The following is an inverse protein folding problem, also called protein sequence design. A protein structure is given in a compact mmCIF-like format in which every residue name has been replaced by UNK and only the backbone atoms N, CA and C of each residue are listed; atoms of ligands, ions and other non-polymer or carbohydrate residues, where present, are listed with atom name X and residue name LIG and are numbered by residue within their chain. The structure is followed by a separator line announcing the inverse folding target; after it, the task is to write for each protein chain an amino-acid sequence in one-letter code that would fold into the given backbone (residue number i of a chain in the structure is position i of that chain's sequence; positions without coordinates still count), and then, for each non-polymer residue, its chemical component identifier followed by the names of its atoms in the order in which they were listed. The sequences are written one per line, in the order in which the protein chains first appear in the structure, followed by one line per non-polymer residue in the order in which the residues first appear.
data_IF_600541252255
#
_entry.id   IF_600541252255
#
_cell.length_a   1.000
_cell.length_b   1.000
_cell.length_c   1.000
_cell.angle_alpha   90.00
_cell.angle_beta   90.00
_cell.angle_gamma   90.00
#
_symmetry.space_group_name_H-M   'P 1'
#
loop_
_entity.id
_entity.type
_entity.pdbx_description
1 polymer ?
#
# COMPACT_ATOMS: atom_id res chain seq x y z
N UNK A 1 20.07 -14.12 17.03
CA UNK A 1 20.14 -14.27 16.20
C UNK A 1 21.36 -14.53 15.57
N UNK A 2 21.91 -15.96 14.39
CA UNK A 2 22.95 -15.52 14.22
C UNK A 2 22.18 -15.73 12.50
N UNK A 3 23.32 -14.94 11.53
CA UNK A 3 23.24 -15.38 10.32
C UNK A 3 23.77 -16.19 9.74
N UNK A 4 22.91 -17.34 9.29
CA UNK A 4 23.73 -19.11 8.79
C UNK A 4 24.64 -18.55 8.00
N UNK A 5 25.18 -17.96 7.44
CA UNK A 5 26.44 -16.82 6.69
C UNK A 5 26.62 -15.51 6.16
N UNK A 6 27.70 -15.32 6.07
CA UNK A 6 27.74 -14.04 6.14
C UNK A 6 27.75 -12.74 5.03
N UNK A 7 27.13 -12.06 5.07
CA UNK A 7 26.60 -11.10 3.74
C UNK A 7 27.36 -10.37 3.71
N UNK A 8 28.30 -10.51 2.36
CA UNK A 8 29.51 -9.56 2.03
C UNK A 8 29.48 -9.04 1.15
N UNK A 9 29.00 -7.26 0.87
CA UNK A 9 29.31 -6.77 -0.45
C UNK A 9 29.68 -5.36 0.37
N UNK A 10 30.46 -4.54 -1.10
CA UNK A 10 30.79 -3.02 -0.63
C UNK A 10 30.18 -2.57 -1.53
N UNK A 11 30.03 -0.99 -1.39
CA UNK A 11 29.31 -0.01 -2.00
C UNK A 11 30.61 0.80 -2.45
N UNK A 12 30.84 1.37 -3.58
CA UNK A 12 32.10 1.64 -3.76
C UNK A 12 31.37 3.87 -4.26
N UNK A 13 32.29 4.03 -4.25
CA UNK A 13 32.18 5.74 -4.51
C UNK A 13 31.28 5.70 -6.02
N UNK A 14 29.86 6.58 -6.16
CA UNK A 14 29.24 7.03 -7.58
C UNK A 14 28.61 5.48 -7.68
N UNK A 15 28.59 4.60 -6.89
CA UNK A 15 27.36 3.28 -6.88
C UNK A 15 26.35 3.25 -6.70
N UNK A 16 25.35 3.03 -7.31
CA UNK A 16 23.97 3.11 -6.80
C UNK A 16 23.71 1.76 -7.11
N UNK A 17 22.90 1.44 -5.71
CA UNK A 17 22.04 -0.26 -5.46
C UNK A 17 20.80 -0.20 -5.72
N UNK A 18 20.60 -1.24 -6.13
CA UNK A 18 19.05 -1.58 -5.85
C UNK A 18 18.93 -2.87 -4.46
N UNK A 19 18.51 -2.99 -3.81
CA UNK A 19 18.62 -4.33 -2.85
C UNK A 19 17.03 -4.84 -3.05
N UNK A 20 17.08 -5.99 -3.87
CA UNK A 20 15.72 -6.81 -4.12
C UNK A 20 15.51 -8.17 -3.97
N UNK A 21 14.60 -8.66 -3.67
CA UNK A 21 14.01 -9.84 -2.71
C UNK A 21 12.89 -10.09 -2.53
N UNK A 22 12.19 -11.14 -2.32
CA UNK A 22 10.92 -11.66 -1.53
C UNK A 22 10.74 -11.36 -0.35
N UNK A 23 9.54 -10.82 0.07
CA UNK A 23 9.33 -10.50 1.20
C UNK A 23 9.39 -11.53 2.22
N UNK A 24 10.16 -11.43 3.14
CA UNK A 24 10.35 -11.93 4.09
C UNK A 24 12.25 -12.33 3.59
N UNK A 25 12.83 -11.72 2.73
CA UNK A 25 14.12 -11.95 2.66
C UNK A 25 15.17 -11.44 3.21
N UNK A 26 14.76 -10.71 3.97
CA UNK A 26 16.19 -9.95 4.98
C UNK A 26 16.41 -8.77 4.54
N UNK A 27 15.57 -7.69 3.59
CA UNK A 27 15.94 -6.66 3.19
C UNK A 27 16.00 -5.61 4.27
N UNK A 28 14.84 -5.68 5.40
CA UNK A 28 14.76 -4.46 6.19
C UNK A 28 15.72 -4.44 7.12
N UNK A 29 16.11 -6.08 7.99
CA UNK A 29 16.76 -6.31 8.59
C UNK A 29 18.08 -6.06 8.63
N UNK A 30 18.79 -6.33 6.69
CA UNK A 30 20.04 -5.77 6.31
C UNK A 30 20.12 -4.49 6.34
N UNK A 31 19.21 -3.50 6.04
CA UNK A 31 18.87 -2.18 6.13
C UNK A 31 19.25 -1.38 7.46
N UNK A 32 18.43 -2.26 8.70
CA UNK A 32 18.95 -2.03 10.30
C UNK A 32 20.29 -2.41 10.53
N UNK A 33 20.83 -3.52 9.64
CA UNK A 33 22.20 -3.61 10.15
C UNK A 33 23.06 -2.23 9.45
N UNK A 34 22.94 -1.73 8.51
CA UNK A 34 23.40 -0.49 8.13
C UNK A 34 23.61 0.58 8.39
N UNK A 35 22.39 0.67 9.40
CA UNK A 35 21.88 2.24 9.83
C UNK A 35 21.74 1.85 11.37
N UNK A 36 22.80 0.87 11.88
CA UNK A 36 22.98 0.72 13.02
C UNK A 36 21.90 0.67 14.06
N UNK A 37 20.32 0.52 13.67
CA UNK A 37 19.38 0.29 14.15
C UNK A 37 19.33 -1.72 14.85
N UNK A 38 20.05 -1.99 14.20
CA UNK A 38 20.21 -3.51 14.83
C UNK A 38 21.51 -3.73 14.81
N UNK A 39 21.73 -4.17 16.23
CA UNK A 39 23.46 -4.25 16.54
C UNK A 39 24.26 -5.11 15.45
N UNK A 40 25.61 -5.04 15.53
CA UNK A 40 26.44 -5.95 14.99
C UNK A 40 27.95 -5.69 15.41
N UNK A 41 28.43 -6.91 15.43
CA UNK A 41 29.61 -6.97 15.83
C UNK A 41 30.52 -5.78 15.82
N UNK A 42 31.48 -5.37 16.39
CA UNK A 42 32.42 -4.72 16.23
C UNK A 42 33.36 -5.10 14.51
N UNK A 43 33.53 -4.03 13.56
CA UNK A 43 34.43 -4.57 12.41
C UNK A 43 33.56 -4.89 11.64
N UNK A 44 32.11 -5.96 11.59
CA UNK A 44 31.35 -6.26 10.60
C UNK A 44 31.37 -5.20 9.38
N UNK A 45 30.90 -3.79 9.64
CA UNK A 45 30.56 -2.89 8.82
C UNK A 45 31.71 -1.47 8.54
N UNK A 46 32.23 -1.42 7.78
CA UNK A 46 32.77 0.09 7.78
C UNK A 46 32.25 0.77 6.98
N UNK A 47 32.72 2.10 7.29
CA UNK A 47 31.78 3.17 6.68
C UNK A 47 33.42 4.03 5.76
N UNK A 48 33.07 4.58 4.60
CA UNK A 48 34.21 5.49 4.41
C UNK A 48 34.21 6.82 4.83
N UNK A 49 32.97 7.08 5.50
CA UNK A 49 33.12 8.37 6.02
C UNK A 49 32.89 8.52 7.89
N UNK A 50 32.89 9.77 7.98
CA UNK A 50 33.20 9.69 9.49
C UNK A 50 31.25 9.92 9.62
N UNK A 51 31.29 9.73 11.10
CA UNK A 51 29.77 10.05 11.76
C UNK A 51 28.34 9.09 11.01
N UNK A 52 28.75 8.26 10.85
CA UNK A 52 27.66 7.51 9.74
C UNK A 52 26.73 7.32 10.01
N UNK A 53 25.59 8.12 11.15
CA UNK A 53 24.69 8.20 11.72
C UNK A 53 23.81 9.64 11.11
N UNK A 54 24.93 10.42 10.53
CA UNK A 54 24.33 11.67 10.25
C UNK A 54 24.05 11.48 8.61
N UNK A 55 25.57 11.04 8.13
CA UNK A 55 25.66 11.04 6.61
C UNK A 55 24.82 9.69 5.86
N UNK A 56 24.45 9.06 6.83
CA UNK A 56 23.28 7.79 5.98
C UNK A 56 21.53 8.27 6.95
N UNK A 57 20.86 8.16 5.40
CA UNK A 57 19.45 8.32 5.94
C UNK A 57 18.71 6.85 5.60
N UNK A 58 17.60 6.79 6.29
CA UNK A 58 16.42 5.78 6.14
C UNK A 58 15.82 6.24 6.09
N UNK A 59 15.12 6.38 5.09
CA UNK A 59 13.23 6.29 4.57
C UNK A 59 12.51 5.24 4.23
N UNK A 60 11.73 4.95 5.22
CA UNK A 60 10.90 4.22 4.86
C UNK A 60 9.20 4.81 3.81
N UNK A 61 9.08 4.70 3.24
CA UNK A 61 7.40 5.22 3.19
C UNK A 61 6.38 4.27 3.46
N UNK A 62 6.21 3.89 4.72
CA UNK A 62 5.22 3.53 5.34
C UNK A 62 4.35 4.68 5.48
N UNK A 63 3.25 4.77 4.58
CA UNK A 63 1.99 5.93 5.13
C UNK A 63 1.83 6.00 6.29
N UNK A 64 2.39 6.71 7.10
CA UNK A 64 2.32 7.24 8.15
C UNK A 64 2.21 8.51 8.03
N UNK A 65 0.75 9.61 8.83
CA UNK A 65 1.02 10.71 8.86
C UNK A 65 1.47 11.10 10.40
N UNK A 66 2.18 11.99 10.34
CA UNK A 66 2.67 12.30 11.83
C UNK A 66 3.34 11.58 12.70
N UNK A 67 3.78 11.69 13.48
CA UNK A 67 4.54 11.30 14.41
C UNK A 67 3.52 10.35 15.54
N UNK A 68 4.30 9.37 16.14
CA UNK A 68 3.26 8.42 17.18
C UNK A 68 2.21 8.60 18.18
N UNK A 69 1.80 10.12 18.29
CA UNK A 69 0.62 10.46 18.93
C UNK A 69 0.08 10.94 18.30
N UNK A 70 0.13 11.34 16.86
CA UNK A 70 -1.07 11.97 16.18
C UNK A 70 -1.81 10.98 15.59
N UNK A 71 -2.16 9.81 15.45
CA UNK A 71 -2.05 8.93 14.44
C UNK A 71 -3.92 8.93 14.21
N UNK A 72 -4.40 8.66 15.30
CA UNK A 72 -6.00 8.71 15.59
C UNK A 72 -7.16 9.32 15.08
N UNK A 73 -6.32 10.62 15.83
CA UNK A 73 -7.07 11.66 16.24
C UNK A 73 -7.03 12.64 14.53
N UNK A 74 -6.40 12.55 13.94
CA UNK A 74 -5.93 13.57 12.45
C UNK A 74 -6.55 12.02 11.34
N UNK A 75 -6.36 10.80 11.67
CA UNK A 75 -7.16 10.14 10.52
C UNK A 75 -8.97 10.25 10.57
N UNK A 76 -9.88 10.44 11.54
CA UNK A 76 -11.01 11.38 11.58
C UNK A 76 -11.46 12.22 11.25
N UNK A 77 -10.33 13.22 11.65
CA UNK A 77 -10.63 14.49 10.68
C UNK A 77 -10.53 14.81 9.03
N UNK A 78 -9.75 13.85 8.91
CA UNK A 78 -9.40 13.81 6.94
C UNK A 78 -11.08 12.77 6.47
N UNK A 79 -11.70 12.39 6.82
CA UNK A 79 -13.46 12.40 6.52
C UNK A 79 -14.30 13.59 7.05
N UNK A 80 -13.96 13.81 8.36
CA UNK A 80 -14.84 15.24 8.58
C UNK A 80 -14.17 16.88 8.35
N UNK A 81 -13.75 16.74 6.77
CA UNK A 81 -13.47 17.88 6.23
C UNK A 81 -13.96 19.05 6.77
N UNK A 82 -15.16 19.02 7.54
CA UNK A 82 -15.62 19.93 7.81
C UNK A 82 -14.85 21.36 9.30
N UNK A 83 -14.01 20.44 9.70
CA UNK A 83 -13.70 20.86 11.16
C UNK A 83 -12.19 20.30 10.99
N UNK A 84 -11.23 21.16 10.10
CA UNK A 84 -9.99 20.96 10.59
C UNK A 84 -9.13 21.74 11.85
N UNK A 85 -9.04 21.38 12.89
CA UNK A 85 -8.40 22.14 14.06
C UNK A 85 -7.44 22.83 13.71
N UNK A 86 -7.47 24.27 14.23
CA UNK A 86 -6.64 25.21 13.77
C UNK A 86 -4.96 24.69 14.34
N UNK A 87 -4.81 23.98 14.99
CA UNK A 87 -3.59 23.06 15.83
C UNK A 87 -2.82 22.17 14.89
N UNK A 88 -3.92 21.63 13.66
CA UNK A 88 -2.91 20.78 12.55
C UNK A 88 -1.93 21.69 11.79
N UNK A 89 -0.66 21.25 11.72
CA UNK A 89 0.24 21.72 10.70
C UNK A 89 0.07 21.49 9.66
N UNK A 90 0.91 22.88 9.09
CA UNK A 90 1.21 22.77 7.76
C UNK A 90 2.52 21.89 7.39
N UNK A 91 2.51 22.04 5.75
CA UNK A 91 4.13 21.91 5.51
C UNK A 91 5.01 22.59 5.70
N UNK A 92 4.61 23.67 5.74
CA UNK A 92 5.62 24.51 5.73
C UNK A 92 6.38 24.84 7.12
N UNK A 93 5.16 24.62 7.83
CA UNK A 93 5.62 24.24 9.46
C UNK A 93 6.33 23.42 9.92
N UNK A 94 6.29 22.15 9.54
CA UNK A 94 6.51 21.17 9.70
C UNK A 94 7.57 20.78 9.05
N UNK A 95 8.10 21.25 7.62
CA UNK A 95 9.66 21.30 7.14
C UNK A 95 10.67 22.65 7.74
N UNK A 96 10.13 23.73 8.30
CA UNK A 96 10.93 24.38 8.88
C UNK A 96 11.02 23.67 10.45
N UNK A 97 10.55 22.89 11.25
CA UNK A 97 10.84 22.17 12.20
C UNK A 97 12.20 21.67 11.86
N UNK A 98 11.44 20.32 11.13
CA UNK A 98 13.02 19.70 10.49
C UNK A 98 14.31 20.20 10.06
N UNK A 99 13.88 21.03 9.37
CA UNK A 99 15.36 21.87 9.01
C UNK A 99 16.14 22.25 9.74
N UNK A 100 15.44 23.15 11.30
CA UNK A 100 15.53 23.60 12.12
C UNK A 100 16.27 22.67 13.33
N UNK A 101 16.00 21.66 13.69
CA UNK A 101 16.04 20.00 13.92
C UNK A 101 17.79 19.31 13.14
N UNK A 102 17.80 19.57 11.80
CA UNK A 102 18.92 19.60 10.81
C UNK A 102 19.86 19.96 11.26
N UNK A 103 20.04 21.06 11.65
CA UNK A 103 21.47 21.53 11.99
C UNK A 103 20.96 23.66 11.96
N UNK A 104 22.32 23.99 12.40
CA UNK A 104 22.09 25.52 12.74
C UNK A 104 21.32 26.35 11.64
N UNK A 105 20.74 27.45 11.78
CA UNK A 105 20.04 28.41 10.76
C UNK A 105 21.25 29.25 9.93
N UNK A 106 21.71 28.87 8.96
CA UNK A 106 22.70 29.48 8.01
C UNK A 106 22.47 29.70 6.78
N UNK A 107 22.70 30.69 6.58
CA UNK A 107 22.48 31.55 5.04
C UNK A 107 22.43 30.62 3.61
N UNK A 108 23.56 29.62 3.97
CA UNK A 108 23.82 28.54 3.02
C UNK A 108 22.76 27.26 2.86
N UNK A 109 22.33 27.21 4.16
CA UNK A 109 21.01 26.16 4.44
C UNK A 109 20.41 26.94 4.06
N UNK A 110 19.55 28.02 4.12
CA UNK A 110 18.37 28.01 3.70
C UNK A 110 18.14 28.43 2.39
N UNK A 111 19.51 28.74 1.78
CA UNK A 111 19.65 28.68 0.00
C UNK A 111 19.45 27.19 -0.15
N UNK A 112 19.87 26.27 0.11
CA UNK A 112 19.95 24.58 0.00
C UNK A 112 18.21 24.17 0.08
N UNK A 113 17.89 25.04 1.65
CA UNK A 113 16.16 24.90 0.92
C UNK A 113 15.62 25.35 0.54
N UNK A 114 15.95 26.76 -0.13
CA UNK A 114 14.95 26.91 -1.25
C UNK A 114 15.05 25.90 -2.13
N UNK A 115 16.32 25.69 -2.46
CA UNK A 115 16.67 24.80 -3.84
C UNK A 115 16.05 23.65 -4.04
N UNK A 116 15.45 22.68 -2.37
CA UNK A 116 14.78 21.54 -2.05
C UNK A 116 13.53 21.85 -2.70
N UNK A 117 13.10 23.15 -2.33
CA UNK A 117 11.69 23.83 -2.28
C UNK A 117 11.00 23.54 -4.07
N UNK A 118 11.98 24.23 -4.80
CA UNK A 118 12.23 24.16 -6.35
C UNK A 118 12.14 23.04 -6.47
N UNK A 119 12.93 22.57 -6.58
CA UNK A 119 13.42 20.75 -7.25
C UNK A 119 12.30 20.00 -6.74
N UNK A 120 11.64 19.73 -5.65
CA UNK A 120 10.02 19.05 -5.54
C UNK A 120 9.01 19.78 -6.31
N UNK A 121 8.79 21.10 -5.97
CA UNK A 121 7.31 21.91 -6.20
C UNK A 121 6.84 22.31 -5.18
N UNK A 122 6.88 22.38 -4.08
CA UNK A 122 6.51 21.76 -3.04
C UNK A 122 6.14 23.77 -2.48
N UNK A 123 6.51 24.75 -3.45
CA UNK A 123 6.07 25.81 -2.95
C UNK A 123 4.41 26.15 -2.94
N UNK A 124 3.28 25.16 -3.47
CA UNK A 124 1.95 25.28 -3.28
C UNK A 124 1.45 24.42 -2.45
N UNK A 125 2.46 23.56 -1.65
CA UNK A 125 1.90 22.42 -0.72
C UNK A 125 2.31 23.02 0.34
N UNK A 126 3.03 24.05 0.65
CA UNK A 126 3.63 24.85 2.08
C UNK A 126 2.66 25.29 3.09
N UNK A 127 1.59 25.77 3.06
CA UNK A 127 0.49 26.12 3.02
C UNK A 127 -0.89 25.31 3.60
N UNK A 128 -0.72 24.29 2.68
CA UNK A 128 -1.46 23.10 2.91
C UNK A 128 -1.25 22.15 4.69
N UNK A 129 -2.39 21.92 4.88
CA UNK A 129 -2.42 20.41 5.93
C UNK A 129 -1.66 19.06 5.98
N UNK A 130 -0.56 18.91 6.60
CA UNK A 130 -0.24 17.57 6.06
C UNK A 130 -1.14 16.10 5.87
N UNK A 131 -2.29 16.16 6.39
CA UNK A 131 -3.18 15.66 6.86
C UNK A 131 -3.81 15.19 5.77
N UNK A 132 -3.66 16.47 4.60
CA UNK A 132 -3.98 16.20 3.43
C UNK A 132 -3.44 16.08 2.18
N UNK A 133 -2.55 15.75 2.50
CA UNK A 133 -1.37 15.33 0.85
C UNK A 133 -1.71 13.97 1.19
N UNK A 134 -1.45 14.14 -0.39
CA UNK A 134 -1.52 12.77 -1.69
C UNK A 134 -0.11 12.06 -0.48
N UNK A 135 -0.46 10.73 -1.42
CA UNK A 135 0.84 9.92 -1.12
C UNK A 135 1.81 10.48 -1.72
N UNK A 136 1.79 10.76 -3.25
CA UNK A 136 3.18 11.46 -3.44
C UNK A 136 3.70 12.29 -2.73
N UNK A 137 2.67 13.47 -2.69
CA UNK A 137 2.91 15.13 -2.13
C UNK A 137 3.43 14.81 -0.48
N UNK A 138 3.33 13.03 0.41
CA UNK A 138 3.69 13.22 1.13
C UNK A 138 5.15 12.58 0.89
N UNK A 139 5.49 11.82 0.20
CA UNK A 139 6.43 11.47 -0.55
C UNK A 139 7.90 12.61 -0.70
N UNK A 140 7.21 13.53 -1.56
CA UNK A 140 8.27 14.96 -1.62
C UNK A 140 8.17 14.90 -0.37
N UNK A 141 7.35 15.81 0.64
CA UNK A 141 7.93 16.20 1.42
C UNK A 141 8.57 15.28 2.98
N UNK A 142 7.95 14.33 2.81
CA UNK A 142 9.31 13.53 3.71
C UNK A 142 10.92 13.26 3.00
N UNK A 143 10.91 12.83 1.90
CA UNK A 143 12.56 13.20 1.35
C UNK A 143 12.90 14.75 1.50
N UNK A 144 12.44 15.81 1.42
CA UNK A 144 12.58 16.73 1.78
C UNK A 144 12.76 16.83 3.27
N UNK A 145 12.35 16.95 4.10
CA UNK A 145 12.52 16.71 5.49
C UNK A 145 13.97 15.73 5.77
N UNK A 146 14.19 15.07 5.25
CA UNK A 146 15.72 14.35 5.21
C UNK A 146 16.76 14.27 4.56
N UNK A 147 16.65 15.75 4.02
CA UNK A 147 17.32 16.05 2.73
C UNK A 147 18.07 17.33 3.77
N UNK A 148 17.71 17.96 4.83
CA UNK A 148 18.16 18.82 5.14
C UNK A 148 19.13 18.73 6.11
N UNK A 149 19.98 17.30 6.49
CA UNK A 149 20.92 16.84 6.93
C UNK A 149 21.79 16.61 6.05
N UNK A 150 22.02 17.16 4.43
CA UNK A 150 22.83 17.02 3.42
C UNK A 150 23.62 15.36 3.63
N UNK A 151 22.52 14.16 3.82
CA UNK A 151 23.41 13.24 3.76
C UNK A 151 24.33 12.21 2.60
N UNK A 152 25.36 11.64 2.85
CA UNK A 152 25.98 11.06 1.76
C UNK A 152 25.57 10.18 0.84
N UNK A 153 24.53 9.14 2.09
CA UNK A 153 24.18 8.19 1.36
C UNK A 153 22.56 8.17 1.79
N UNK A 154 21.87 7.76 1.07
CA UNK A 154 19.93 7.43 0.81
C UNK A 154 19.22 6.52 0.89
N UNK A 155 19.10 5.59 1.78
CA UNK A 155 18.12 4.20 1.61
C UNK A 155 16.69 4.55 2.00
N UNK A 156 16.25 4.15 -0.01
CA UNK A 156 14.51 4.64 0.54
C UNK A 156 14.13 3.07 0.23
N UNK A 157 13.57 2.78 1.43
CA UNK A 157 12.57 1.41 1.09
C UNK A 157 10.91 1.53 0.81
N UNK A 158 11.08 0.94 -0.66
CA UNK A 158 9.54 0.67 -1.52
C UNK A 158 9.24 2.10 -1.53
N UNK A 159 9.85 2.86 -2.45
CA UNK A 159 9.96 4.73 -3.17
C UNK A 159 8.50 4.43 -4.01
N UNK A 160 7.91 3.91 -4.26
CA UNK A 160 7.13 3.30 -5.39
C UNK A 160 5.81 2.86 -5.38
N UNK A 161 5.38 2.29 -3.67
CA UNK A 161 4.47 1.72 -3.36
C UNK A 161 3.34 2.56 -3.41
N UNK A 162 1.99 2.44 -3.67
CA UNK A 162 0.80 2.92 -3.59
C UNK A 162 0.84 4.58 -4.70
N UNK A 163 1.98 4.51 -5.55
CA UNK A 163 1.77 5.73 -6.43
C UNK A 163 0.80 5.19 -7.82
N UNK A 164 0.59 6.39 -8.56
CA UNK A 164 0.09 6.25 -9.84
C UNK A 164 1.10 5.82 -10.37
N UNK A 165 1.00 5.70 -12.30
CA UNK A 165 2.34 5.88 -13.16
C UNK A 165 2.86 7.01 -13.32
N UNK A 166 2.31 8.18 -13.12
CA UNK A 166 2.86 9.46 -13.42
C UNK A 166 4.06 9.69 -12.18
N UNK A 167 3.08 9.93 -10.83
CA UNK A 167 3.62 9.95 -9.80
C UNK A 167 4.98 9.71 -9.69
N UNK A 168 4.59 8.14 -9.77
CA UNK A 168 5.99 7.12 -9.91
C UNK A 168 7.26 7.37 -10.47
N UNK A 169 7.03 8.44 -12.04
CA UNK A 169 7.75 8.49 -12.86
C UNK A 169 8.59 9.65 -12.56
N UNK A 170 7.93 10.82 -11.75
CA UNK A 170 8.63 12.27 -11.08
C UNK A 170 8.90 11.46 -10.11
N UNK A 171 9.27 10.47 -9.19
CA UNK A 171 9.46 10.21 -7.81
C UNK A 171 11.48 9.39 -8.57
N UNK A 172 11.18 8.61 -9.57
CA UNK A 172 12.26 8.01 -10.53
C UNK A 172 13.14 8.98 -10.76
N UNK A 173 12.66 10.34 -11.36
CA UNK A 173 13.51 11.56 -12.45
C UNK A 173 14.24 12.06 -11.19
N UNK A 174 13.44 12.73 -9.67
CA UNK A 174 14.01 12.95 -8.69
C UNK A 174 15.19 12.05 -8.12
N UNK A 175 14.90 11.05 -7.81
CA UNK A 175 16.02 10.47 -7.43
C UNK A 175 16.36 10.12 -8.49
N UNK A 176 16.81 10.12 -9.87
CA UNK A 176 18.01 10.34 -10.22
C UNK A 176 18.78 11.53 -10.15
N UNK A 177 17.99 12.59 -9.86
CA UNK A 177 18.79 14.26 -10.19
C UNK A 177 19.52 14.35 -8.76
N UNK A 178 18.83 13.64 -8.07
CA UNK A 178 19.88 13.40 -6.52
C UNK A 178 20.77 13.01 -6.63
N UNK A 179 20.85 11.47 -7.02
CA UNK A 179 22.42 10.83 -7.43
C UNK A 179 22.95 11.57 -8.87
N UNK A 180 22.51 12.05 -9.83
CA UNK A 180 23.51 12.61 -10.68
C UNK A 180 24.37 13.81 -10.73
N UNK A 181 23.20 15.01 -10.19
CA UNK A 181 23.92 16.27 -9.60
C UNK A 181 24.27 17.13 -8.12
N UNK A 182 23.63 15.79 -7.40
CA UNK A 182 24.01 16.33 -6.08
C UNK A 182 25.01 14.96 -5.65
N UNK A 183 25.87 14.04 -6.13
CA UNK A 183 26.44 13.53 -5.99
C UNK A 183 26.05 12.47 -4.75
N UNK A 184 24.69 12.36 -4.13
CA UNK A 184 24.23 11.50 -3.57
C UNK A 184 24.11 10.02 -3.97
N UNK A 185 24.71 9.19 -2.77
CA UNK A 185 24.55 7.71 -3.21
C UNK A 185 22.99 7.30 -2.91
N UNK A 186 22.51 6.46 -3.69
CA UNK A 186 21.16 6.07 -3.35
C UNK A 186 21.41 4.39 -3.39
N UNK A 187 20.50 3.55 -2.14
CA UNK A 187 20.19 2.18 -2.50
C UNK A 187 18.90 2.42 -2.07
N UNK A 188 18.44 1.69 -2.89
CA UNK A 188 16.72 1.15 -3.03
C UNK A 188 16.79 -0.51 -2.56
N UNK A 189 15.56 -0.44 -2.06
CA UNK A 189 15.15 -1.51 -1.57
C UNK A 189 13.63 -1.78 -2.06
N UNK A 190 13.68 -2.83 -2.52
CA UNK A 190 13.01 -2.69 -3.49
C UNK A 190 11.90 -4.69 -3.78
N UNK A 191 10.62 -4.58 -3.82
CA UNK A 191 9.88 -5.89 -4.15
C UNK A 191 9.72 -6.22 -5.06
N UNK A 192 9.73 -5.40 -5.82
CA UNK A 192 10.04 -5.70 -7.81
C UNK A 192 11.37 -5.31 -8.52
N UNK A 193 11.24 -6.25 -9.46
CA UNK A 193 12.39 -5.90 -10.00
C UNK A 193 12.38 -5.12 -11.36
N UNK A 194 10.73 -5.26 -11.58
CA UNK A 194 10.68 -4.02 -12.69
C UNK A 194 10.13 -2.47 -11.96
N UNK A 195 10.79 -2.06 -10.83
CA UNK A 195 10.35 -0.81 -10.63
C UNK A 195 11.79 -0.23 -10.76
N UNK A 196 12.93 -1.32 -10.67
CA UNK A 196 14.27 -0.37 -10.98
C UNK A 196 14.59 0.73 -11.69
N UNK A 197 15.01 1.69 -11.21
CA UNK A 197 15.33 3.00 -11.91
C UNK A 197 16.34 2.74 -13.07
N UNK A 198 16.80 3.13 -14.18
CA UNK A 198 18.02 3.45 -15.30
C UNK A 198 18.98 4.02 -14.22
N UNK A 199 19.20 4.87 -13.62
CA UNK A 199 20.20 4.74 -12.77
C UNK A 199 21.05 4.07 -11.78
N UNK A 200 20.49 3.03 -11.50
CA UNK A 200 20.66 2.06 -10.58
C UNK A 200 22.18 1.53 -11.34
N UNK A 201 23.18 1.38 -10.82
CA UNK A 201 24.32 0.43 -11.49
C UNK A 201 24.55 -0.95 -11.02
N UNK A 202 23.89 -1.25 -9.66
CA UNK A 202 24.01 -2.49 -9.42
C UNK A 202 22.87 -3.01 -8.60
N UNK A 203 22.48 -4.74 -8.84
CA UNK A 203 21.48 -5.30 -8.01
C UNK A 203 21.70 -6.28 -7.05
N UNK A 204 21.85 -5.89 -5.85
CA UNK A 204 21.93 -6.92 -5.07
C UNK A 204 20.54 -8.14 -4.69
N UNK A 205 20.63 -9.04 -4.90
CA UNK A 205 19.64 -9.94 -5.04
C UNK A 205 19.65 -10.82 -3.42
N UNK A 206 18.67 -10.44 -2.34
CA UNK A 206 18.76 -11.42 -1.32
C UNK A 206 17.67 -12.82 -1.38
N UNK A 207 17.81 -13.51 -0.53
CA UNK A 207 17.13 -14.53 -0.17
C UNK A 207 17.53 -15.05 1.17
N UNK A 208 17.02 -15.24 2.14
CA UNK A 208 17.07 -15.63 3.64
C UNK A 208 18.12 -14.65 4.12
N UNK A 209 18.39 -13.55 3.83
CA UNK A 209 19.77 -12.94 4.64
C UNK A 209 20.78 -13.43 3.34
N UNK A 210 20.87 -13.85 2.37
CA UNK A 210 22.02 -14.58 1.80
C UNK A 210 21.86 -13.57 0.67
N UNK A 211 23.13 -12.79 -0.12
CA UNK A 211 23.01 -12.41 -1.32
C UNK A 211 23.52 -13.63 -2.27
N UNK A 212 22.21 -14.16 -2.89
CA UNK A 212 21.88 -14.50 -4.37
C UNK A 212 22.88 -14.16 -5.15
N UNK A 213 22.73 -12.85 -5.71
CA UNK A 213 23.21 -12.74 -6.94
C UNK A 213 23.59 -10.89 -6.29
N UNK A 214 24.74 -10.45 -7.19
CA UNK A 214 25.18 -9.31 -6.98
C UNK A 214 25.64 -9.40 -8.96
N UNK A 215 25.00 -8.17 -9.01
CA UNK A 215 24.92 -7.85 -10.45
C UNK A 215 25.56 -6.59 -11.04
N UNK A 216 26.37 -6.16 -11.58
CA UNK A 216 26.17 -5.48 -12.56
C UNK A 216 25.07 -5.03 -13.65
N UNK A 217 24.70 -3.15 -13.44
CA UNK A 217 23.31 -3.59 -14.41
C UNK A 217 24.12 -3.44 -15.86
N UNK A 218 24.02 -4.46 -16.98
CA UNK A 218 23.95 -4.42 -18.08
C UNK A 218 22.96 -4.73 -18.84
N UNK A 219 21.70 -4.24 -18.90
CA UNK A 219 21.30 -4.27 -20.03
C UNK A 219 20.71 -5.78 -20.59
N UNK A 220 20.36 -6.63 -19.96
CA UNK A 220 19.62 -7.73 -20.15
C UNK A 220 19.11 -8.55 -18.82
N UNK A 221 17.53 -8.13 -17.84
CA UNK A 221 16.94 -9.35 -17.10
C UNK A 221 15.83 -10.17 -17.60
N UNK A 222 16.71 -11.91 -17.26
CA UNK A 222 15.66 -12.70 -17.68
C UNK A 222 14.34 -12.21 -15.93
N UNK A 223 13.30 -12.05 -16.31
CA UNK A 223 12.37 -11.94 -15.44
C UNK A 223 11.90 -13.97 -15.43
N UNK A 224 12.01 -14.50 -13.54
CA UNK A 224 12.17 -15.88 -13.14
C UNK A 224 10.58 -15.89 -13.12
N UNK A 225 10.00 -16.62 -13.99
CA UNK A 225 8.90 -17.62 -13.73
C UNK A 225 8.62 -18.31 -12.62
N UNK A 226 7.36 -17.85 -11.71
CA UNK A 226 6.62 -18.28 -10.85
C UNK A 226 6.03 -19.66 -11.57
N UNK A 227 6.45 -21.19 -10.64
CA UNK A 227 5.12 -22.06 -11.79
C UNK A 227 4.08 -22.19 -10.65
N UNK A 228 2.94 -21.29 -10.82
CA UNK A 228 1.48 -22.26 -10.84
C UNK A 228 0.55 -21.62 -11.28
N UNK A 229 0.49 -22.19 -12.34
CA UNK A 229 -0.55 -22.22 -13.22
C UNK A 229 -1.58 -23.10 -12.89
N UNK A 230 -3.06 -22.86 -11.94
CA UNK A 230 -4.37 -23.39 -12.16
C UNK A 230 -4.85 -23.23 -13.51
N UNK A 231 -5.37 -24.30 -13.78
CA UNK A 231 -6.80 -24.73 -14.75
C UNK A 231 -8.10 -24.45 -14.77
N UNK A 232 -8.41 -23.47 -15.74
CA UNK A 232 -9.70 -23.27 -15.04
C UNK A 232 -10.72 -24.16 -16.52
N UNK A 233 -11.84 -25.21 -16.27
CA UNK A 233 -12.52 -25.00 -17.30
C UNK A 233 -13.42 -24.07 -17.43
N UNK A 234 -14.20 -23.88 -18.69
CA UNK A 234 -14.83 -23.61 -19.24
C UNK A 234 -16.17 -24.27 -18.88
N UNK A 235 -17.75 -23.07 -18.58
CA UNK A 235 -18.68 -23.51 -18.59
C UNK A 235 -19.45 -22.29 -18.53
N UNK A 236 -20.49 -22.18 -19.79
CA UNK A 236 -21.48 -21.63 -20.05
C UNK A 236 -22.70 -21.47 -19.67
N UNK A 237 -23.62 -21.10 -18.89
CA UNK A 237 -24.91 -20.40 -18.40
C UNK A 237 -25.09 -19.74 -18.94
N UNK A 238 -26.86 -20.13 -19.41
CA UNK A 238 -27.90 -19.02 -19.97
C UNK A 238 -27.97 -17.59 -18.92
N UNK A 239 -27.90 -16.20 -19.44
CA UNK A 239 -28.77 -15.16 -19.16
C UNK A 239 -29.84 -14.90 -18.06
N UNK A 240 -29.81 -14.65 -16.69
CA UNK A 240 -31.11 -13.97 -15.82
C UNK A 240 -30.91 -13.06 -16.19
N UNK A 241 -32.15 -11.93 -16.09
CA UNK A 241 -32.53 -10.61 -16.23
C UNK A 241 -31.21 -10.09 -15.57
N UNK A 242 -30.48 -8.88 -15.88
CA UNK A 242 -29.33 -8.35 -15.41
C UNK A 242 -30.08 -7.56 -13.86
N UNK A 243 -29.54 -8.11 -12.72
CA UNK A 243 -30.06 -7.12 -11.54
C UNK A 243 -29.09 -6.06 -11.70
N UNK A 244 -29.63 -4.85 -11.32
CA UNK A 244 -28.68 -3.85 -10.70
C UNK A 244 -28.23 -3.61 -9.92
N UNK A 245 -26.72 -4.12 -9.32
CA UNK A 245 -26.09 -3.95 -8.33
C UNK A 245 -25.86 -2.60 -7.92
N UNK A 246 -25.25 -1.67 -8.54
CA UNK A 246 -24.76 -0.15 -8.66
C UNK A 246 -25.45 0.64 -9.75
N UNK A 247 -25.99 1.80 -9.17
CA UNK A 247 -26.77 2.82 -10.35
C UNK A 247 -26.72 4.29 -9.96
N UNK A 248 -25.45 4.63 -10.65
CA UNK A 248 -25.40 6.09 -10.01
C UNK A 248 -25.71 6.99 -11.68
N UNK A 249 -26.38 7.72 -11.52
CA UNK A 249 -27.04 8.72 -12.41
C UNK A 249 -26.47 10.08 -12.18
N UNK A 250 -25.96 10.64 -13.11
CA UNK A 250 -25.41 12.24 -12.80
C UNK A 250 -24.71 12.68 -12.11
N UNK A 251 -24.46 11.93 -11.04
CA UNK A 251 -23.72 11.64 -9.78
C UNK A 251 -22.53 13.27 -9.85
N UNK A 252 -22.69 13.93 -8.78
CA UNK A 252 -22.06 15.14 -8.26
C UNK A 252 -21.52 15.32 -7.70
N UNK A 253 -20.52 15.43 -6.57
CA UNK A 253 -19.89 14.90 -5.17
C UNK A 253 -18.68 15.98 -5.62
N UNK A 254 -19.13 16.82 -4.27
CA UNK A 254 -18.62 18.39 -4.09
C UNK A 254 -18.04 18.21 -2.78
N UNK A 255 -16.56 18.98 -2.71
CA UNK A 255 -16.12 19.37 -0.73
C UNK A 255 -15.85 21.02 -0.93
N UNK A 256 -16.79 22.11 -0.68
CA UNK A 256 -16.38 22.84 -0.24
C UNK A 256 -16.56 23.42 -2.18
N UNK A 257 -15.41 24.27 -2.76
CA UNK A 257 -15.07 24.66 -4.36
C UNK A 257 -14.89 23.28 -5.17
N UNK A 258 -13.94 22.49 -4.58
CA UNK A 258 -13.23 21.75 -5.25
C UNK A 258 -14.63 20.47 -5.74
N UNK A 259 -14.59 20.30 -6.95
CA UNK A 259 -15.32 18.89 -7.33
C UNK A 259 -15.02 17.51 -7.32
N UNK A 260 -14.95 16.68 -6.49
CA UNK A 260 -14.46 15.56 -6.76
C UNK A 260 -14.73 14.52 -7.77
N UNK A 261 -15.91 14.58 -7.71
CA UNK A 261 -16.98 13.94 -9.17
C UNK A 261 -18.00 14.22 -9.72
N UNK A 262 -17.52 14.67 -10.90
CA UNK A 262 -18.80 15.65 -11.95
C UNK A 262 -19.31 14.55 -12.70
N UNK A 263 -20.28 14.63 -12.89
CA UNK A 263 -21.44 14.01 -13.98
C UNK A 263 -21.19 12.44 -13.86
N UNK A 264 -21.21 11.93 -13.29
CA UNK A 264 -20.34 9.87 -13.40
C UNK A 264 -22.21 9.80 -13.62
N UNK A 265 -21.93 8.49 -14.25
CA UNK A 265 -22.73 8.01 -15.00
C UNK A 265 -22.36 6.55 -15.03
N UNK A 266 -22.64 5.85 -14.32
CA UNK A 266 -22.12 4.10 -13.68
C UNK A 266 -23.09 3.29 -13.23
N UNK A 267 -23.27 2.10 -14.14
CA UNK A 267 -24.44 1.03 -13.96
C UNK A 267 -22.99 0.07 -13.68
N UNK A 268 -23.27 -1.10 -12.76
CA UNK A 268 -22.87 -2.28 -12.29
C UNK A 268 -24.45 -3.34 -12.29
N UNK A 269 -24.17 -4.46 -13.06
CA UNK A 269 -24.84 -5.76 -12.81
C UNK A 269 -24.50 -6.62 -11.96
N UNK A 270 -25.21 -7.53 -11.27
CA UNK A 270 -25.10 -8.64 -10.54
C UNK A 270 -23.93 -9.46 -11.76
N UNK A 271 -22.85 -9.63 -11.22
CA UNK A 271 -22.08 -11.10 -11.60
C UNK A 271 -21.27 -10.22 -12.35
N UNK A 272 -21.13 -8.98 -12.56
CA UNK A 272 -20.01 -7.98 -13.39
C UNK A 272 -18.72 -8.07 -12.67
N UNK A 273 -17.55 -8.00 -13.38
CA UNK A 273 -16.18 -7.36 -12.90
C UNK A 273 -15.23 -6.98 -13.43
N UNK A 274 -15.77 -5.71 -12.67
CA UNK A 274 -15.12 -4.11 -12.78
C UNK A 274 -13.66 -4.05 -12.42
N UNK A 275 -12.85 -3.40 -12.49
CA UNK A 275 -11.71 -2.54 -12.69
C UNK A 275 -11.74 -0.95 -12.46
N UNK A 276 -11.65 -0.72 -11.28
CA UNK A 276 -11.86 0.53 -10.92
C UNK A 276 -10.32 1.34 -10.94
N UNK A 277 -10.07 2.38 -11.68
CA UNK A 277 -8.59 3.01 -11.99
C UNK A 277 -8.53 4.25 -12.08
N UNK A 278 -7.30 5.07 -11.75
CA UNK A 278 -7.12 6.71 -11.71
C UNK A 278 -6.55 7.29 -11.28
N UNK A 279 -6.04 8.25 -11.69
CA UNK A 279 -5.08 9.20 -10.99
C UNK A 279 -5.12 9.14 -9.24
N UNK A 280 -3.93 9.25 -8.57
CA UNK A 280 -4.50 9.71 -7.16
C UNK A 280 -4.82 11.26 -7.42
N UNK A 281 -6.09 11.09 -6.01
CA UNK A 281 -6.89 11.90 -5.75
C UNK A 281 -8.18 11.92 -7.22
N UNK A 282 -8.24 11.28 -7.84
CA UNK A 282 -9.37 11.39 -8.51
C UNK A 282 -10.55 10.84 -8.38
N UNK A 283 -10.76 10.48 -6.90
CA UNK A 283 -12.37 10.41 -6.62
C UNK A 283 -12.33 8.87 -6.24
N UNK A 284 -11.53 7.85 -6.60
CA UNK A 284 -11.35 6.33 -6.36
C UNK A 284 -12.31 5.94 -4.98
N UNK A 285 -11.51 6.97 -3.62
CA UNK A 285 -11.99 6.30 -2.45
C UNK A 285 -13.29 7.33 -2.10
N UNK A 286 -13.67 8.28 -2.50
CA UNK A 286 -14.91 9.16 -2.84
C UNK A 286 -16.52 8.04 -3.64
N UNK A 287 -15.70 7.62 -4.41
CA UNK A 287 -16.85 6.84 -5.13
C UNK A 287 -16.89 5.10 -4.15
N UNK A 288 -16.15 4.61 -3.87
CA UNK A 288 -16.44 3.29 -2.70
C UNK A 288 -16.87 3.94 -1.55
N UNK A 289 -16.97 5.14 -0.98
CA UNK A 289 -17.55 5.64 0.41
C UNK A 289 -19.02 5.88 0.24
N UNK A 290 -19.12 6.28 -1.37
CA UNK A 290 -21.01 6.14 -1.59
C UNK A 290 -21.43 4.80 -2.09
N UNK A 291 -20.43 4.23 -2.61
CA UNK A 291 -20.62 2.62 -2.69
C UNK A 291 -20.84 1.82 -1.48
N UNK A 292 -20.32 1.82 -0.60
CA UNK A 292 -20.83 1.66 1.02
C UNK A 292 -21.27 2.22 1.75
N UNK A 293 -22.04 3.08 1.42
CA UNK A 293 -22.79 4.14 1.93
C UNK A 293 -22.58 4.61 3.05
N UNK A 294 -20.76 4.77 3.19
CA UNK A 294 -20.37 6.06 4.29
C UNK A 294 -20.71 7.10 4.31
N UNK A 295 -20.60 7.91 2.70
CA UNK A 295 -20.70 9.31 2.35
C UNK A 295 -22.02 9.60 2.30
N UNK A 296 -22.15 11.06 3.32
CA UNK A 296 -23.81 11.15 3.34
C UNK A 296 -24.32 12.23 2.26
N UNK A 297 -23.41 12.68 1.09
CA UNK A 297 -24.01 12.68 -0.11
C UNK A 297 -24.21 12.37 -1.10
N UNK A 298 -24.78 10.57 -0.43
CA UNK A 298 -25.06 9.51 -1.38
C UNK A 298 -26.69 9.52 -1.28
N UNK A 299 -27.33 10.63 -0.29
CA UNK A 299 -28.55 10.53 0.06
C UNK A 299 -29.53 12.05 -1.33
N UNK A 300 -28.36 13.15 -1.04
CA UNK A 300 -28.13 13.81 -2.29
C UNK A 300 -28.07 13.48 -3.89
N UNK A 301 -27.92 12.70 -4.00
CA UNK A 301 -27.62 11.83 -5.41
C UNK A 301 -28.73 10.88 -5.84
N UNK A 302 -28.77 10.82 -7.42
CA UNK A 302 -29.41 9.72 -8.08
C UNK A 302 -28.50 8.37 -7.82
N UNK A 303 -28.36 7.87 -6.67
CA UNK A 303 -27.56 6.43 -6.48
C UNK A 303 -28.85 5.50 -6.38
N UNK A 304 -28.75 4.62 -6.65
CA UNK A 304 -29.16 3.41 -6.56
C UNK A 304 -28.18 1.81 -5.80
N UNK A 305 -28.50 1.44 -4.74
CA UNK A 305 -27.38 -0.02 -4.29
C UNK A 305 -28.38 -1.21 -4.44
N UNK A 306 -28.37 -2.29 -5.12
CA UNK A 306 -28.94 -3.87 -4.89
C UNK A 306 -30.35 -3.38 -5.10
N UNK A 307 -30.30 -2.35 -6.64
CA UNK A 307 -31.70 -2.13 -6.84
C UNK A 307 -32.63 -0.86 -5.53
N UNK A 308 -32.24 -0.46 -4.55
CA UNK A 308 -32.86 0.51 -3.80
C UNK A 308 -32.44 1.92 -4.34
N UNK A 309 -33.03 2.99 -3.99
CA UNK A 309 -32.61 4.13 -4.26
C UNK A 309 -32.22 4.41 -2.75
N UNK A 310 -31.24 5.48 -2.89
CA UNK A 310 -30.44 5.72 -1.34
C UNK A 310 -31.78 6.62 -0.80
N UNK A 311 -32.29 6.69 0.33
CA UNK A 311 -32.83 7.08 1.63
C UNK A 311 -33.99 6.48 1.23
N UNK A 312 -34.98 5.87 0.50
CA UNK A 312 -35.88 5.47 0.02
C UNK A 312 -36.60 4.37 1.69
N UNK A 313 -35.35 4.21 2.49
CA UNK A 313 -35.86 3.73 3.92
C UNK A 313 -35.25 2.51 4.30
N UNK A 314 -34.23 2.11 3.24
CA UNK A 314 -33.12 0.66 3.61
C UNK A 314 -32.27 1.46 4.88
N UNK A 315 -32.07 0.76 5.58
CA UNK A 315 -30.97 0.42 7.10
C UNK A 315 -29.57 0.76 5.86
N UNK A 316 -28.39 1.94 6.80
CA UNK A 316 -26.84 0.84 5.63
C UNK A 316 -26.64 -0.04 6.39
N UNK A 317 -27.27 -0.53 7.29
CA UNK A 317 -26.47 -1.89 8.22
C UNK A 317 -26.97 -3.10 6.84
N UNK A 318 -27.77 -2.65 6.15
CA UNK A 318 -28.56 -3.87 5.26
C UNK A 318 -27.99 -3.99 3.83
N UNK A 319 -27.56 -2.52 4.12
CA UNK A 319 -26.60 -2.35 2.61
C UNK A 319 -24.85 -3.20 2.82
N UNK A 320 -24.69 -2.74 4.33
CA UNK A 320 -23.29 -3.55 4.79
C UNK A 320 -23.06 -4.56 4.70
N UNK A 321 -24.21 -5.28 5.04
CA UNK A 321 -24.20 -6.94 5.32
C UNK A 321 -24.02 -7.61 3.75
N UNK A 322 -23.88 -7.22 2.58
CA UNK A 322 -24.32 -7.52 1.48
C UNK A 322 -23.26 -7.07 0.74
N UNK A 323 -21.86 -6.42 1.26
CA UNK A 323 -20.77 -5.74 0.72
C UNK A 323 -19.38 -6.52 1.47
N UNK A 324 -18.92 -7.58 1.03
CA UNK A 324 -17.58 -7.69 1.43
C UNK A 324 -16.30 -6.30 0.90
N UNK A 325 -15.40 -6.09 1.90
CA UNK A 325 -14.68 -4.55 1.75
C UNK A 325 -13.46 -5.12 2.34
N UNK A 326 -12.33 -5.21 1.79
CA UNK A 326 -11.38 -5.07 2.10
C UNK A 326 -10.12 -3.99 1.53
N UNK A 327 -9.71 -3.44 2.12
CA UNK A 327 -8.87 -2.04 1.82
C UNK A 327 -7.79 -1.95 2.65
N UNK A 328 -6.62 -1.45 2.49
CA UNK A 328 -5.38 -1.13 2.62
C UNK A 328 -5.24 -0.17 3.81
N UNK A 329 -6.08 0.55 4.27
CA UNK A 329 -6.35 1.09 5.60
C UNK A 329 -6.92 0.75 6.87
N UNK A 330 -7.30 -0.47 6.62
CA UNK A 330 -7.50 -1.38 8.16
C UNK A 330 -6.27 -1.84 8.51
N UNK A 331 -4.77 -2.04 7.30
CA UNK A 331 -3.20 -2.45 7.37
C UNK A 331 -2.61 -1.42 8.09
N UNK A 332 -2.90 -0.13 7.57
CA UNK A 332 -2.00 0.95 8.36
C UNK A 332 -2.41 1.10 10.06
N UNK A 333 -3.42 0.76 10.28
CA UNK A 333 -3.84 1.04 11.37
C UNK A 333 -3.84 -0.14 12.60
N UNK A 334 -3.41 -1.38 11.66
CA UNK A 334 -3.46 -2.60 12.80
C UNK A 334 -2.01 -2.34 13.92
N UNK A 335 -2.13 -2.70 15.05
CA UNK A 335 -1.38 -2.76 15.93
C UNK A 335 -0.85 -3.46 17.39
N UNK A 336 -1.77 -4.53 17.04
CA UNK A 336 -2.01 -5.70 17.99
C UNK A 336 -0.75 -6.47 17.46
N UNK A 337 -0.11 -6.94 18.63
CA UNK A 337 0.95 -7.70 18.66
C UNK A 337 0.62 -9.03 18.95
N UNK A 338 0.12 -9.86 18.45
CA UNK A 338 0.02 -11.18 18.60
C UNK A 338 0.20 -12.25 17.61
N UNK A 339 -0.31 -13.88 17.83
CA UNK A 339 -0.06 -14.75 16.74
C UNK A 339 -1.00 -14.72 15.96
N UNK A 340 0.13 -14.59 14.74
CA UNK A 340 -0.84 -14.79 13.16
C UNK A 340 -2.04 -15.47 13.31
N UNK A 341 -1.99 -16.72 13.56
CA UNK A 341 -3.39 -17.40 13.99
C UNK A 341 -4.32 -16.40 14.26
N UNK A 342 -4.39 -16.28 15.57
CA UNK A 342 -5.36 -15.06 16.28
C UNK A 342 -5.87 -13.76 15.37
N UNK A 343 -4.97 -12.93 14.74
CA UNK A 343 -5.32 -12.03 13.53
C UNK A 343 -6.58 -12.79 12.86
N UNK A 344 -5.92 -13.68 12.02
CA UNK A 344 -7.10 -14.49 11.13
C UNK A 344 -7.92 -15.14 11.54
N UNK A 345 -7.98 -15.52 13.20
CA UNK A 345 -9.49 -16.31 13.38
C UNK A 345 -10.14 -14.57 14.58
N UNK A 346 -9.84 -13.71 14.50
CA UNK A 346 -10.62 -12.29 14.66
C UNK A 346 -11.35 -12.22 13.46
N UNK A 347 -10.92 -12.58 12.13
CA UNK A 347 -11.95 -11.94 10.93
C UNK A 347 -13.24 -13.25 11.14
N UNK A 348 -13.09 -14.38 11.79
CA UNK A 348 -14.68 -14.46 11.70
C UNK A 348 -15.66 -14.04 12.53
N UNK A 349 -15.01 -13.28 13.07
CA UNK A 349 -16.24 -12.17 14.23
C UNK A 349 -16.29 -10.67 13.54
N UNK A 350 -15.27 -10.32 12.59
CA UNK A 350 -15.23 -8.81 11.94
C UNK A 350 -14.55 -8.18 13.10
N UNK A 351 -13.46 -8.16 13.74
CA UNK A 351 -13.36 -7.69 15.61
C UNK A 351 -11.84 -7.51 14.73
N UNK A 352 -11.38 -6.22 15.13
CA UNK A 352 -10.01 -5.53 15.33
C UNK A 352 -9.31 -6.27 16.30
N UNK A 353 -9.18 -7.63 16.94
CA UNK A 353 -8.69 -8.16 17.85
C UNK A 353 -9.14 -9.74 18.06
N UNK A 354 -8.96 -9.91 18.92
CA UNK A 354 -9.69 -11.72 19.24
C UNK A 354 -10.11 -11.10 20.66
N UNK A 355 -11.52 -11.24 20.53
CA UNK A 355 -12.55 -11.31 21.69
C UNK A 355 -13.78 -12.24 22.44
N UNK A 356 -12.86 -13.68 21.76
CA UNK A 356 -13.38 -14.70 21.73
C UNK A 356 -12.44 -15.87 21.48
N UNK A 357 -12.36 -16.98 22.44
CA UNK A 357 -11.52 -18.14 22.26
C UNK A 357 -12.34 -19.01 20.74
N UNK A 358 -11.28 -18.67 19.81
CA UNK A 358 -11.99 -20.05 18.97
C UNK A 358 -11.69 -21.31 19.21
N UNK A 359 -12.84 -22.08 19.00
CA UNK A 359 -12.78 -23.48 19.20
C UNK A 359 -11.71 -24.15 18.40
N UNK A 360 -11.39 -25.69 18.31
CA UNK A 360 -10.44 -26.05 17.97
C UNK A 360 -10.98 -26.60 16.46
N UNK A 361 -12.22 -26.41 16.05
CA UNK A 361 -12.13 -26.44 14.58
C UNK A 361 -12.43 -25.11 14.20
N UNK A 362 -12.77 -24.11 14.37
CA UNK A 362 -11.91 -23.07 13.99
C UNK A 362 -10.77 -22.57 13.41
N UNK A 363 -9.72 -23.09 14.73
CA UNK A 363 -8.54 -22.65 14.48
C UNK A 363 -8.14 -23.66 13.79
N UNK A 364 -8.29 -25.10 12.97
CA UNK A 364 -7.87 -25.80 11.84
C UNK A 364 -8.51 -25.20 10.77
N UNK A 365 -9.55 -24.28 10.60
CA UNK A 365 -10.14 -23.34 9.61
C UNK A 365 -9.54 -22.85 9.07
N UNK A 366 -8.75 -21.61 10.05
CA UNK A 366 -7.81 -21.20 10.06
C UNK A 366 -6.76 -21.12 9.41
N UNK A 367 -6.14 -22.07 10.02
CA UNK A 367 -4.96 -23.10 9.53
C UNK A 367 -4.73 -23.19 8.44
N UNK A 368 -5.80 -24.05 7.54
CA UNK A 368 -6.20 -24.51 6.13
C UNK A 368 -6.32 -22.95 5.46
N UNK A 369 -6.94 -22.02 5.86
CA UNK A 369 -6.88 -20.67 5.44
C UNK A 369 -5.31 -20.01 5.21
N UNK A 370 -4.61 -20.20 6.13
CA UNK A 370 -3.21 -19.80 6.66
C UNK A 370 -2.38 -19.84 5.49
N UNK A 371 -2.78 -21.39 5.04
CA UNK A 371 -2.36 -22.64 3.80
C UNK A 371 -2.18 -22.35 2.30
N UNK A 372 -3.41 -21.92 2.34
CA UNK A 372 -4.05 -21.42 0.72
C UNK A 372 -3.44 -20.06 0.93
N UNK A 373 -2.89 -19.44 1.43
CA UNK A 373 -2.29 -17.80 1.27
C UNK A 373 -0.77 -18.34 1.71
N UNK A 374 -0.32 -19.02 1.77
CA UNK A 374 1.11 -19.74 1.81
C UNK A 374 1.81 -19.24 3.49
N UNK A 375 0.94 -18.72 4.13
CA UNK A 375 1.77 -18.07 5.47
C UNK A 375 1.60 -18.90 7.01
N UNK A 376 1.34 -20.58 6.43
CA UNK A 376 0.89 -21.79 7.55
C UNK A 376 2.03 -21.78 8.66
N UNK A 377 3.09 -21.35 7.95
CA UNK A 377 4.33 -20.69 8.85
C UNK A 377 4.58 -20.37 9.62
N UNK A 378 3.92 -19.54 9.84
CA UNK A 378 3.69 -18.21 10.93
C UNK A 378 2.37 -18.16 12.01
N UNK A 379 1.90 -19.41 12.03
CA UNK A 379 0.77 -19.53 12.64
C UNK A 379 1.18 -19.06 14.41
N UNK A 380 2.09 -19.41 14.76
CA UNK A 380 2.74 -18.99 16.46
C UNK A 380 3.39 -17.38 16.39
N UNK A 381 3.54 -16.67 15.39
CA UNK A 381 4.79 -15.73 15.09
C UNK A 381 3.91 -14.37 15.42
N UNK A 382 4.48 -13.47 16.57
CA UNK A 382 3.75 -12.55 16.26
C UNK A 382 4.31 -11.06 15.36
N UNK A 383 2.83 -10.91 15.15
CA UNK A 383 2.69 -9.64 14.03
C UNK A 383 3.64 -8.79 14.11
N UNK A 384 4.33 -8.08 14.95
CA UNK A 384 5.29 -6.97 15.01
C UNK A 384 6.67 -7.40 14.42
N UNK A 385 6.89 -8.97 14.67
CA UNK A 385 8.04 -10.13 14.18
C UNK A 385 8.22 -10.39 12.73
N UNK A 386 7.11 -10.09 12.03
CA UNK A 386 7.05 -10.46 10.66
C UNK A 386 7.31 -9.22 9.32
N UNK A 387 7.70 -9.15 8.24
CA UNK A 387 8.25 -8.70 7.29
C UNK A 387 6.61 -8.34 6.93
N UNK A 388 6.74 -7.25 6.48
CA UNK A 388 5.78 -5.94 6.28
C UNK A 388 4.98 -6.67 5.48
N UNK A 389 5.37 -7.63 4.39
CA UNK A 389 4.08 -8.38 3.22
C UNK A 389 3.96 -9.94 3.90
N UNK A 390 4.78 -10.20 5.11
CA UNK A 390 3.61 -11.18 5.76
C UNK A 390 2.71 -11.42 6.34
N UNK A 391 3.29 -9.55 7.21
CA UNK A 391 1.87 -8.90 8.28
C UNK A 391 0.83 -8.37 7.17
N UNK A 392 1.10 -8.49 5.70
CA UNK A 392 0.06 -8.02 4.74
C UNK A 392 -0.80 -8.85 4.18
N UNK A 393 -0.30 -10.42 4.28
CA UNK A 393 -0.82 -11.94 3.50
C UNK A 393 -1.63 -12.25 4.88
N UNK A 394 -1.33 -11.65 6.20
CA UNK A 394 -1.91 -12.43 7.55
C UNK A 394 -3.15 -11.75 7.39
N UNK A 395 -3.20 -10.23 7.42
CA UNK A 395 -4.20 -9.38 7.10
C UNK A 395 -5.33 -9.32 6.00
N UNK A 396 -4.77 -9.78 4.83
CA UNK A 396 -5.73 -10.26 3.89
C UNK A 396 -6.22 -11.36 4.32
N UNK A 397 -5.49 -12.79 4.75
CA UNK A 397 -6.15 -13.74 4.72
C UNK A 397 -7.24 -13.52 5.78
N UNK A 398 -7.14 -12.48 7.18
CA UNK A 398 -8.01 -12.18 8.19
C UNK A 398 -9.05 -11.72 7.56
N UNK A 399 -9.39 -10.93 6.77
CA UNK A 399 -10.52 -10.08 5.90
C UNK A 399 -11.04 -11.02 4.90
N UNK A 400 -10.13 -11.90 4.12
CA UNK A 400 -10.52 -12.90 3.35
C UNK A 400 -11.72 -14.24 4.01
N UNK A 401 -11.21 -14.69 5.00
CA UNK A 401 -11.41 -15.60 5.75
C UNK A 401 -13.26 -15.90 5.81
N UNK A 402 -13.47 -14.69 5.79
CA UNK A 402 -15.39 -14.66 6.16
C UNK A 402 -16.26 -14.16 5.01
N UNK A 403 -15.40 -13.86 3.86
CA UNK A 403 -15.47 -13.80 2.38
C UNK A 403 -15.65 -14.77 1.74
N UNK A 404 -14.17 -15.60 1.61
CA UNK A 404 -13.63 -16.62 0.68
C UNK A 404 -14.08 -18.34 1.42
N UNK A 405 -14.44 -18.42 2.82
CA UNK A 405 -14.17 -19.54 3.54
C UNK A 405 -16.11 -20.04 3.29
N UNK A 406 -16.77 -20.50 2.49
CA UNK A 406 -18.28 -21.17 2.58
C UNK A 406 -18.17 -21.72 4.07
N UNK A 407 -17.63 -22.30 4.32
CA UNK A 407 -17.40 -23.07 5.69
C UNK A 407 -18.00 -22.13 6.95
N UNK A 408 -17.16 -20.63 7.02
CA UNK A 408 -17.85 -19.54 7.87
C UNK A 408 -18.76 -19.31 7.96
N UNK A 409 -19.51 -19.65 8.15
CA UNK A 409 -21.22 -19.64 7.89
C UNK A 409 -21.56 -17.70 7.46
N UNK A 410 -20.85 -17.22 6.82
CA UNK A 410 -20.89 -15.89 6.31
C UNK A 410 -21.63 -16.51 4.88
N UNK A 411 -22.75 -15.75 4.63
CA UNK A 411 -22.97 -15.67 2.93
C UNK A 411 -22.05 -15.04 2.20
N UNK A 412 -21.77 -15.21 0.98
CA UNK A 412 -20.96 -14.88 -0.15
C UNK A 412 -21.70 -13.43 -0.17
N UNK A 413 -21.04 -12.34 0.10
CA UNK A 413 -21.48 -11.16 -0.36
C UNK A 413 -22.26 -10.96 -1.91
N UNK A 414 -22.95 -10.25 -2.07
CA UNK A 414 -23.37 -10.10 -2.99
C UNK A 414 -22.54 -8.76 -3.90
N UNK A 415 -21.58 -8.31 -3.58
CA UNK A 415 -20.70 -7.12 -3.91
C UNK A 415 -19.22 -7.53 -3.09
N UNK A 416 -18.01 -7.51 -3.48
CA UNK A 416 -16.67 -7.59 -3.26
C UNK A 416 -16.01 -6.70 -3.72
N UNK A 417 -15.44 -5.67 -2.53
CA UNK A 417 -14.63 -4.50 -3.20
C UNK A 417 -13.44 -4.89 -2.84
N UNK A 418 -12.19 -5.28 -3.63
CA UNK A 418 -10.98 -4.82 -3.05
C UNK A 418 -10.14 -3.86 -3.66
N UNK A 419 -9.53 -3.02 -2.80
CA UNK A 419 -9.15 -1.61 -3.22
C UNK A 419 -7.61 -1.98 -2.77
N UNK A 420 -6.82 -2.02 -3.70
CA UNK A 420 -5.51 -2.17 -4.02
C UNK A 420 -4.67 -3.55 -3.08
N UNK A 421 -5.67 -4.90 -2.49
CA UNK A 421 -5.15 -5.88 -2.41
C UNK A 421 -3.60 -6.55 -2.60
N UNK A 422 -3.40 -6.15 -3.81
CA UNK A 422 -1.66 -6.18 -4.03
C UNK A 422 -0.10 -5.62 -3.59
N UNK A 423 -1.59 -4.59 -3.06
CA UNK A 423 -0.23 -3.21 -2.31
C UNK A 423 0.77 -4.07 -1.50
N UNK A 424 2.11 -3.50 -1.60
CA UNK A 424 3.31 -3.98 -0.67
C UNK A 424 3.58 -5.88 -0.93
N UNK A 425 2.86 -6.97 -2.00
CA UNK A 425 3.47 -7.79 -1.90
C UNK A 425 4.60 -8.23 -2.72
N UNK A 426 5.08 -9.06 -3.03
CA UNK A 426 5.99 -10.08 -3.79
C UNK A 426 5.24 -10.33 -5.12
N UNK A 427 6.37 -10.50 -6.29
CA UNK A 427 5.57 -10.99 -7.23
C UNK A 427 4.45 -12.20 -7.11
N UNK A 428 5.20 -13.14 -6.57
CA UNK A 428 4.72 -14.92 -6.16
C UNK A 428 3.52 -13.99 -5.29
N UNK A 429 3.62 -13.74 -3.68
CA UNK A 429 1.93 -13.56 -3.48
C UNK A 429 1.31 -13.05 -4.45
N UNK A 430 1.13 -11.92 -4.96
CA UNK A 430 0.49 -11.12 -6.22
C UNK A 430 -0.44 -12.13 -7.02
N UNK A 431 0.77 -13.24 -7.76
CA UNK A 431 -0.20 -14.41 -8.30
C UNK A 431 -0.45 -15.02 -7.59
N UNK A 432 -0.51 -15.69 -6.37
CA UNK A 432 -1.52 -16.42 -5.32
C UNK A 432 -2.72 -15.02 -5.09
N UNK A 433 -2.45 -14.08 -4.70
CA UNK A 433 -3.70 -13.63 -4.20
C UNK A 433 -4.54 -13.77 -5.46
N UNK A 434 -4.12 -13.11 -6.71
CA UNK A 434 -5.04 -12.66 -8.18
C UNK A 434 -5.81 -14.24 -8.07
N UNK A 435 -4.85 -15.38 -8.50
CA UNK A 435 -5.33 -16.93 -8.45
C UNK A 435 -6.51 -17.32 -7.21
N UNK A 436 -6.38 -16.95 -6.19
CA UNK A 436 -7.26 -16.81 -5.31
C UNK A 436 -8.93 -16.09 -5.81
N UNK A 437 -8.39 -14.76 -5.99
CA UNK A 437 -10.03 -14.52 -6.71
C UNK A 437 -10.48 -14.42 -8.14
N UNK A 438 -9.52 -15.29 -8.82
CA UNK A 438 -9.94 -15.72 -9.89
C UNK A 438 -10.54 -17.00 -9.53
N UNK A 439 -10.61 -18.09 -8.15
CA UNK A 439 -10.99 -19.22 -8.25
C UNK A 439 -12.51 -19.11 -7.79
N UNK A 440 -12.17 -17.62 -6.61
CA UNK A 440 -13.63 -17.52 -5.99
C UNK A 440 -14.70 -16.97 -6.85
N UNK A 441 -14.19 -15.88 -7.73
CA UNK A 441 -15.30 -15.30 -8.95
C UNK A 441 -15.86 -16.41 -9.20
N UNK A 442 -15.05 -17.23 -10.21
CA UNK A 442 -15.89 -18.67 -10.75
C UNK A 442 -16.38 -19.89 -10.02
N UNK A 443 -15.78 -19.80 -8.80
CA UNK A 443 -16.94 -20.15 -7.52
C UNK A 443 -18.33 -19.57 -7.14
N UNK A 444 -18.43 -18.28 -7.32
CA UNK A 444 -19.35 -17.83 -6.94
C UNK A 444 -19.77 -17.06 -8.10
N UNK A 445 -20.65 -17.12 -9.03
CA UNK A 445 -20.40 -16.59 -10.25
C UNK A 445 -21.39 -15.23 -10.46
N UNK A 446 -22.35 -15.46 -9.40
CA UNK A 446 -23.42 -14.31 -8.76
C UNK A 446 -22.89 -13.53 -8.19
N UNK A 447 -21.77 -13.27 -7.11
CA UNK A 447 -20.79 -11.99 -6.55
C UNK A 447 -20.19 -11.33 -7.81
N UNK A 448 -20.63 -10.30 -7.53
CA UNK A 448 -19.93 -8.66 -8.08
C UNK A 448 -18.64 -8.10 -7.45
N UNK A 449 -17.35 -7.91 -8.47
CA UNK A 449 -16.71 -7.87 -8.13
C UNK A 449 -16.26 -6.23 -8.79
N UNK A 450 -15.59 -5.30 -7.90
CA UNK A 450 -14.63 -4.45 -7.86
C UNK A 450 -13.26 -4.28 -7.26
N UNK A 451 -12.45 -3.70 -8.50
CA UNK A 451 -11.08 -4.25 -8.06
C UNK A 451 -10.64 -3.33 -8.15
N UNK A 452 -9.73 -2.89 -7.55
CA UNK A 452 -9.56 -1.37 -7.63
C UNK A 452 -7.61 -1.35 -7.47
N UNK A 453 -7.08 -0.58 -8.65
CA UNK A 453 -5.88 -0.92 -8.90
C UNK A 453 -5.19 0.01 -9.49
N UNK A 454 -3.64 0.44 -9.33
CA UNK A 454 -3.08 1.41 -10.36
C UNK A 454 -2.39 0.82 -11.49
N UNK A 455 -1.90 -0.61 -11.23
CA UNK A 455 -1.33 -1.07 -12.35
C UNK A 455 -1.83 -2.38 -13.11
N UNK A 456 -2.53 -2.05 -14.10
CA UNK A 456 -2.89 -3.16 -15.26
C UNK A 456 -2.18 -4.62 -15.18
N UNK A 457 -1.27 -4.77 -14.91
CA UNK A 457 -0.10 -6.80 -14.86
C UNK A 457 -1.13 -6.82 -13.00
N UNK A 458 -1.46 -6.15 -12.64
CA UNK A 458 -2.38 -6.22 -11.37
C UNK A 458 -3.60 -7.27 -11.36
N UNK A 459 -4.27 -7.01 -12.21
CA UNK A 459 -5.65 -7.29 -12.60
C UNK A 459 -5.59 -8.45 -12.48
N UNK A 460 -6.80 -9.37 -12.17
CA UNK A 460 -6.49 -10.94 -12.08
C UNK A 460 -7.61 -10.87 -13.14
N UNK A 461 -7.66 -12.60 -14.20
CA UNK A 461 -8.07 -12.80 -15.21
C UNK A 461 -9.71 -12.71 -15.51
N UNK A 462 -10.32 -12.73 -14.32
CA UNK A 462 -11.88 -12.24 -13.92
C UNK A 462 -12.17 -10.90 -14.68
N UNK A 463 -11.69 -10.01 -14.34
CA UNK A 463 -11.88 -8.50 -14.90
C UNK A 463 -12.21 -8.58 -16.30
N UNK A 464 -13.15 -8.58 -16.70
CA UNK A 464 -14.66 -7.68 -18.00
C UNK A 464 -14.35 -6.65 -18.19
N UNK A 465 -15.10 -5.87 -17.13
CA UNK A 465 -15.20 -4.04 -16.68
C UNK A 465 -14.33 -3.27 -16.64
N UNK A 466 -14.01 -2.01 -17.29
CA UNK A 466 -13.70 -0.85 -16.24
C UNK A 466 -13.93 0.33 -16.60
N UNK A 467 -13.56 0.59 -15.20
CA UNK A 467 -13.94 2.43 -15.06
C UNK A 467 -12.82 3.25 -14.53
N UNK A 468 -12.21 3.72 -15.38
CA UNK A 468 -11.40 5.39 -14.96
C UNK A 468 -11.75 6.17 -15.05
N UNK A 469 -11.40 6.77 -13.53
CA UNK A 469 -11.32 8.42 -12.97
C UNK A 469 -11.01 8.88 -13.55
N UNK A 470 -10.83 10.28 -13.87
CA UNK A 470 -9.92 11.70 -14.21
C UNK A 470 -9.72 12.31 -13.30
N UNK A 471 -9.08 13.25 -12.46
CA UNK A 471 -9.07 14.06 -11.52
C UNK A 471 -9.68 14.84 -12.62
N UNK A 472 -10.49 16.00 -11.96
CA UNK A 472 -11.16 17.43 -12.63
C UNK A 472 -10.33 18.44 -11.61
#
# INVERSE_FOLDING_TARGET
WSLAEPVNFCLNEGEHIAIVGRNGAGKSMLVDMITGRHPVFPGMISYAFDEPYNNLKHITFRDTYGGDNDRTYFLQQRWNQMEIDEETPTVGQKLEEAFLLAGEDTPERREFQKNLYQLFHLEDLLDKYIILLSSGELRKYKLTANLFTNPKVLIIENPFIGLDAETRDQVKDLLKMLAEEQGMQIILVLSKMDEIPEFITRVIKLDKLRVVSDIKVKTDFQIDHCPHAIQVKEVTPLPPIPQQVISFNHVTIRYGERTILKDLNWVVLKGEHWALSGQNGSGKSTLLSLVCADNPQSYACDISLFGHKRGSGESIWDIKKRIGYISPEMHRSYKQNIPALQIVASGLKDTIGLYFTPTQKEKDQCIEWMNVFGIGHLVDRKFLEMSSGEQRLVLLARDALPIFDSRAFVKCPDLLILDEPLHGLDLCNRNLVKAIVDRYMYDNPDCTLIYVTHYKNELPNCIDNSLYLRRN
#
